data_IF_783881120024
#
_entry.id   IF_783881120024
#
_cell.length_a   1.000
_cell.length_b   1.000
_cell.length_c   1.000
_cell.angle_alpha   90.00
_cell.angle_beta   90.00
_cell.angle_gamma   90.00
#
_symmetry.space_group_name_H-M   'P 1'
#
loop_
_entity.id
_entity.type
_entity.pdbx_description
1 polymer ?
#
# COMPACT_ATOMS: atom_id res chain seq x y z
N UNK A 1 -13.34 -23.48 -22.22
CA UNK A 1 -13.39 -22.19 -21.91
C UNK A 1 -13.39 -21.22 -20.42
N UNK A 2 -12.49 -20.74 -20.42
CA UNK A 2 -12.32 -20.15 -19.19
C UNK A 2 -13.22 -18.93 -19.40
N UNK A 3 -14.34 -19.08 -18.43
CA UNK A 3 -15.43 -17.68 -18.49
C UNK A 3 -14.55 -16.74 -17.20
N UNK A 4 -13.74 -15.99 -18.29
CA UNK A 4 -12.71 -14.93 -17.50
C UNK A 4 -13.65 -14.15 -16.85
N UNK A 5 -13.64 -13.70 -15.46
CA UNK A 5 -13.81 -12.57 -14.84
C UNK A 5 -13.68 -11.05 -15.62
N UNK A 6 -14.63 -10.80 -15.77
CA UNK A 6 -13.92 -8.92 -16.69
C UNK A 6 -13.23 -7.99 -15.76
N UNK A 7 -12.67 -7.82 -15.69
CA UNK A 7 -11.82 -6.69 -14.82
C UNK A 7 -12.00 -5.44 -15.46
N UNK A 8 -12.75 -4.56 -14.60
CA UNK A 8 -12.61 -3.00 -15.01
C UNK A 8 -11.71 -2.11 -14.12
N UNK A 9 -10.89 -1.07 -14.84
CA UNK A 9 -9.68 -0.26 -14.18
C UNK A 9 -10.15 1.20 -14.90
N UNK A 10 -10.35 2.25 -13.96
CA UNK A 10 -10.67 3.61 -14.37
C UNK A 10 -9.42 4.10 -14.39
N UNK A 11 -9.67 4.90 -15.31
CA UNK A 11 -8.24 6.38 -15.75
C UNK A 11 -8.18 6.83 -14.90
N UNK A 12 -8.64 7.17 -13.22
CA UNK A 12 -8.54 7.39 -12.32
C UNK A 12 -7.90 6.86 -11.17
N UNK A 13 -7.90 5.10 -11.54
CA UNK A 13 -7.29 4.48 -10.83
C UNK A 13 -5.97 3.80 -11.50
N UNK A 14 -5.51 4.41 -12.37
CA UNK A 14 -3.96 4.06 -13.42
C UNK A 14 -3.12 4.69 -12.22
N UNK A 15 -3.10 6.05 -11.70
CA UNK A 15 -2.10 6.81 -11.53
C UNK A 15 -2.52 7.60 -10.21
N UNK A 16 -1.58 7.99 -9.42
CA UNK A 16 -2.08 9.63 -8.10
C UNK A 16 -2.20 10.45 -8.83
N UNK A 17 -1.49 10.09 -10.08
CA UNK A 17 -1.63 11.73 -11.00
C UNK A 17 -2.71 11.76 -12.21
N UNK A 18 -3.32 13.18 -12.68
CA UNK A 18 -3.62 12.68 -13.60
C UNK A 18 -3.49 12.38 -14.96
N UNK A 19 -4.04 11.02 -15.17
CA UNK A 19 -3.80 10.66 -16.71
C UNK A 19 -4.80 11.09 -17.25
N UNK A 20 -3.66 11.36 -18.50
CA UNK A 20 -4.28 12.30 -19.17
C UNK A 20 -5.02 10.92 -20.68
N UNK A 21 -3.97 10.27 -20.91
CA UNK A 21 -3.89 9.15 -22.04
C UNK A 21 -3.49 8.08 -21.28
N UNK A 22 -4.72 7.12 -21.13
CA UNK A 22 -3.94 5.36 -20.76
C UNK A 22 -3.40 4.65 -21.14
N UNK A 23 -3.37 5.05 -22.56
CA UNK A 23 -2.51 3.97 -23.75
C UNK A 23 -1.15 4.56 -24.38
N UNK A 24 -0.89 5.42 -23.11
CA UNK A 24 0.67 5.34 -22.76
C UNK A 24 0.84 5.08 -22.03
N UNK A 25 1.00 5.04 -21.10
CA UNK A 25 0.98 4.11 -19.94
C UNK A 25 0.51 2.31 -19.89
N UNK A 26 -0.44 2.05 -20.51
CA UNK A 26 -1.29 0.53 -20.95
C UNK A 26 -0.80 0.67 -22.25
N UNK A 27 -0.19 -1.11 -22.71
CA UNK A 27 -0.40 -1.99 -23.86
C UNK A 27 -1.42 -2.48 -23.99
N UNK A 28 -2.05 -2.71 -24.73
CA UNK A 28 -3.11 -4.03 -25.78
C UNK A 28 -2.86 -5.20 -25.15
N UNK A 29 -2.69 -6.23 -24.69
CA UNK A 29 -1.93 -7.61 -24.23
C UNK A 29 -1.13 -7.40 -23.22
N UNK A 30 -0.61 -6.29 -22.59
CA UNK A 30 0.55 -6.05 -21.83
C UNK A 30 -0.20 -6.94 -20.42
N UNK A 31 0.55 -6.92 -19.29
CA UNK A 31 0.40 -7.75 -17.99
C UNK A 31 0.56 -6.81 -17.20
N UNK A 32 -0.38 -6.40 -16.12
CA UNK A 32 -0.46 -5.20 -15.29
C UNK A 32 -0.59 -5.89 -13.65
N UNK A 33 0.00 -5.75 -12.99
CA UNK A 33 -0.06 -5.45 -11.09
C UNK A 33 -1.07 -4.29 -10.70
N UNK A 34 -2.06 -4.85 -10.64
CA UNK A 34 -3.40 -3.52 -10.01
C UNK A 34 -3.79 -4.29 -8.72
N UNK A 35 -4.12 -4.08 -7.79
CA UNK A 35 -4.81 -4.39 -6.65
C UNK A 35 -5.96 -4.25 -6.63
N UNK A 36 -6.95 -5.55 -6.18
CA UNK A 36 -8.34 -5.23 -6.34
C UNK A 36 -9.11 -4.32 -4.86
N UNK A 37 -9.41 -3.89 -5.74
CA UNK A 37 -10.33 -2.52 -4.96
C UNK A 37 -12.09 -3.11 -4.74
N UNK A 38 -12.50 -3.60 -5.49
CA UNK A 38 -14.22 -4.19 -5.34
C UNK A 38 -14.37 -5.26 -6.49
N UNK A 39 -15.81 -5.44 -5.84
CA UNK A 39 -16.40 -7.10 -7.17
C UNK A 39 -17.65 -6.13 -7.04
N UNK A 40 -18.15 -5.87 -8.28
CA UNK A 40 -19.59 -5.67 -8.68
C UNK A 40 -20.09 -7.01 -9.21
N UNK A 41 -20.80 -7.86 -7.73
CA UNK A 41 -21.86 -8.77 -7.65
C UNK A 41 -22.90 -8.79 -9.11
N UNK A 42 -23.06 -7.85 -9.11
CA UNK A 42 -24.83 -8.08 -9.86
C UNK A 42 -23.97 -7.87 -11.45
N UNK A 43 -22.91 -7.43 -11.66
CA UNK A 43 -22.25 -7.76 -13.41
C UNK A 43 -21.34 -8.73 -13.20
N UNK A 44 -21.01 -9.75 -12.01
CA UNK A 44 -19.43 -9.69 -12.01
C UNK A 44 -18.30 -9.36 -12.74
N UNK A 45 -18.13 -8.00 -12.27
CA UNK A 45 -17.25 -7.25 -12.78
C UNK A 45 -15.96 -7.11 -12.12
N UNK A 46 -14.93 -7.09 -11.89
CA UNK A 46 -14.24 -6.92 -10.80
C UNK A 46 -13.70 -5.34 -10.99
N UNK A 47 -13.19 -4.57 -9.95
CA UNK A 47 -12.44 -3.35 -9.64
C UNK A 47 -11.20 -3.43 -9.43
N UNK A 48 -10.65 -2.70 -10.23
CA UNK A 48 -8.91 -2.77 -10.16
C UNK A 48 -8.65 -1.67 -10.05
N UNK A 49 -7.06 -1.21 -9.45
CA UNK A 49 -6.38 0.26 -9.34
C UNK A 49 -4.74 -0.23 -8.98
N UNK A 50 -4.15 0.45 -9.72
CA UNK A 50 -2.86 0.21 -9.80
C UNK A 50 -2.46 1.63 -8.51
N UNK A 51 -3.36 2.77 -8.78
CA UNK A 51 -2.69 4.00 -7.46
C UNK A 51 -2.89 2.63 -5.92
N UNK A 52 -3.96 2.13 -5.71
CA UNK A 52 -4.40 1.35 -4.25
C UNK A 52 -3.05 0.25 -4.03
N UNK A 53 -2.60 -0.08 -5.55
CA UNK A 53 -1.30 -1.07 -4.69
C UNK A 53 -0.40 0.03 -4.11
N UNK A 54 0.18 1.19 -4.77
CA UNK A 54 1.34 1.93 -4.31
C UNK A 54 1.29 2.78 -3.12
N UNK A 55 -0.18 3.12 -2.94
CA UNK A 55 -0.14 3.59 -1.70
C UNK A 55 -0.87 2.45 -0.74
N UNK A 56 -0.43 1.29 -0.75
CA UNK A 56 -0.43 0.46 -0.20
C UNK A 56 1.22 0.30 0.37
N UNK A 57 1.83 -0.07 -0.84
CA UNK A 57 3.22 -0.20 -0.39
C UNK A 57 3.94 0.88 0.05
N UNK A 58 3.41 2.04 -0.05
CA UNK A 58 3.63 3.40 0.98
C UNK A 58 3.69 3.23 2.52
N UNK A 59 2.33 2.80 2.94
CA UNK A 59 1.81 2.95 4.11
C UNK A 59 2.68 1.49 4.37
N UNK A 60 2.80 0.30 3.90
CA UNK A 60 3.33 -0.64 4.75
C UNK A 60 5.24 -0.38 4.69
N UNK A 61 5.54 0.33 3.80
CA UNK A 61 6.98 0.91 4.04
C UNK A 61 7.23 1.87 5.32
N UNK A 62 5.84 2.60 5.52
CA UNK A 62 6.12 3.38 6.63
C UNK A 62 6.13 2.94 7.85
N UNK A 63 5.06 1.79 7.70
CA UNK A 63 5.08 0.91 9.10
C UNK A 63 5.80 0.20 9.65
N UNK A 64 6.60 -0.41 8.66
CA UNK A 64 7.99 -1.31 8.70
C UNK A 64 9.00 -0.01 9.76
N UNK A 65 9.07 1.33 8.73
CA UNK A 65 10.16 2.02 9.26
C UNK A 65 9.58 2.23 11.04
N UNK A 66 8.47 3.20 11.15
CA UNK A 66 7.81 3.34 12.23
C UNK A 66 8.26 2.10 13.86
N UNK A 67 8.50 0.71 13.00
CA UNK A 67 8.48 -0.40 14.02
C UNK A 67 10.36 -0.26 14.56
N UNK A 68 10.85 -0.49 13.33
CA UNK A 68 12.34 -0.26 13.31
C UNK A 68 12.91 0.74 13.99
N UNK A 69 12.04 2.40 14.15
CA UNK A 69 12.53 3.13 14.34
C UNK A 69 12.53 3.48 16.07
N UNK A 70 11.35 2.46 16.80
CA UNK A 70 10.94 2.15 18.07
C UNK A 70 11.93 1.24 18.79
N UNK A 71 12.47 0.21 18.03
CA UNK A 71 13.71 -0.65 18.58
C UNK A 71 14.85 0.22 18.74
N UNK A 72 15.48 1.48 18.68
CA UNK A 72 16.77 1.62 18.52
C UNK A 72 17.06 3.38 19.43
N UNK A 73 16.62 3.29 19.82
CA UNK A 73 16.14 4.85 20.66
C UNK A 73 15.83 4.44 21.94
N UNK A 74 16.14 4.57 23.57
CA UNK A 74 15.82 3.99 24.47
C UNK A 74 16.05 5.26 24.95
N UNK A 75 14.06 5.05 25.45
CA UNK A 75 13.34 6.83 25.34
C UNK A 75 14.07 7.41 26.73
N UNK A 76 14.11 8.81 26.53
CA UNK A 76 14.55 9.04 28.46
C UNK A 76 13.87 8.24 29.36
N UNK A 77 12.56 7.90 29.47
CA UNK A 77 12.55 7.15 30.91
C UNK A 77 13.10 6.05 30.83
N UNK A 78 13.36 5.70 30.20
CA UNK A 78 14.28 4.03 30.06
C UNK A 78 15.77 4.28 30.65
N UNK A 79 16.69 5.54 30.04
CA UNK A 79 17.58 6.24 30.96
C UNK A 79 17.31 6.61 32.17
N UNK A 80 16.25 7.06 32.86
CA UNK A 80 15.96 7.87 34.20
C UNK A 80 15.76 6.66 34.71
N UNK A 81 15.12 5.67 34.67
CA UNK A 81 14.90 3.96 35.60
C UNK A 81 16.01 3.83 35.95
N UNK A 82 16.79 4.02 35.09
CA UNK A 82 18.50 2.70 35.46
C UNK A 82 18.83 3.39 35.70
N UNK A 83 19.01 5.15 35.99
CA UNK A 83 19.96 5.84 37.11
C UNK A 83 19.35 5.87 38.86
N UNK A 84 17.75 5.89 38.54
CA UNK A 84 17.19 5.62 39.76
C UNK A 84 17.50 4.19 40.67
N UNK A 85 17.35 3.34 39.92
CA UNK A 85 18.22 2.17 40.19
C UNK A 85 19.54 1.69 40.83
N UNK A 86 20.35 2.60 40.23
CA UNK A 86 21.61 2.42 40.83
C UNK A 86 22.57 3.62 41.97
N UNK A 87 21.04 4.44 42.39
CA UNK A 87 21.50 5.20 43.28
C UNK A 87 20.55 4.55 44.67
N UNK A 88 20.22 3.44 44.53
CA UNK A 88 19.61 2.85 45.96
C UNK A 88 19.88 1.61 46.50
N UNK A 89 21.45 1.55 46.53
CA UNK A 89 21.73 0.96 47.56
C UNK A 89 22.93 2.09 48.50
#
# INVERSE_FOLDING_TARGET
MADGVEGYLRASELSRDRVEDARTLLKEGQEIEAKFIGVDRKNRTISLSIKAKDAAEEAEAIKGYARDAATAVPTLGDLLKEQMENQGD
#
